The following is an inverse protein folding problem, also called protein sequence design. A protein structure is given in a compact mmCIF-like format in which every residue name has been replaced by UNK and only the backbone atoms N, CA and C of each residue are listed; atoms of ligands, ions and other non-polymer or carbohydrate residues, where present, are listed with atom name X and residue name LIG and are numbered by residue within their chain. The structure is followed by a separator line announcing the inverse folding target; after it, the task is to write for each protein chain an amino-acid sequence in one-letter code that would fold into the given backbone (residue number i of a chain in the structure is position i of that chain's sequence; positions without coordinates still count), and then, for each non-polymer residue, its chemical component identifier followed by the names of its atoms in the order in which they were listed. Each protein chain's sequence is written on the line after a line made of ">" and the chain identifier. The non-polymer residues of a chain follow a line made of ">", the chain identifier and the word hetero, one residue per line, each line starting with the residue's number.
data_IF_580731325461
#
_entry.id   IF_580731325461
#
_cell.length_a   1.000
_cell.length_b   1.000
_cell.length_c   1.000
_cell.angle_alpha   90.00
_cell.angle_beta   90.00
_cell.angle_gamma   90.00
#
_symmetry.space_group_name_H-M   'P 1'
#
loop_
_entity.id
_entity.type
_entity.pdbx_description
1 polymer ?
#
# COMPACT_ATOMS: atom_id res chain seq x y z
N UNK A 1 -0.22 17.88 -16.21
CA UNK A 1 -0.51 17.25 -15.29
C UNK A 1 0.21 16.08 -15.38
N UNK A 2 1.33 15.26 -14.37
CA UNK A 2 2.09 14.17 -14.60
C UNK A 2 1.52 13.12 -13.45
N UNK A 3 1.45 11.89 -13.20
CA UNK A 3 1.54 11.18 -12.44
C UNK A 3 2.23 10.18 -12.28
N UNK A 4 2.38 10.01 -11.06
CA UNK A 4 3.56 8.87 -10.59
C UNK A 4 2.73 7.92 -9.70
N UNK A 5 3.02 6.93 -10.36
CA UNK A 5 2.51 5.49 -9.16
C UNK A 5 3.84 4.91 -8.60
N UNK A 6 3.34 4.54 -7.48
CA UNK A 6 3.87 3.95 -6.66
C UNK A 6 3.90 2.60 -5.94
N UNK A 7 4.73 1.51 -5.61
CA UNK A 7 4.15 -0.16 -5.53
C UNK A 7 4.42 0.30 -3.96
N UNK A 8 3.84 0.32 -2.70
CA UNK A 8 4.37 -0.26 -1.48
C UNK A 8 4.12 -1.06 -0.82
N UNK A 9 5.15 -2.03 -0.74
CA UNK A 9 5.04 -3.41 -0.13
C UNK A 9 4.78 -3.20 2.08
N UNK A 10 3.79 -3.98 2.02
CA UNK A 10 2.62 -3.44 3.46
C UNK A 10 2.30 -4.76 4.27
N UNK A 11 3.52 -4.78 5.40
CA UNK A 11 2.37 -5.30 6.46
C UNK A 11 1.23 -4.26 6.94
N UNK A 12 -0.36 -4.56 6.38
CA UNK A 12 -0.87 -3.13 7.53
C UNK A 12 -1.40 -3.60 8.94
N UNK A 13 -0.92 -4.19 9.95
CA UNK A 13 -0.60 -4.33 11.32
C UNK A 13 0.54 -4.19 11.81
N UNK A 14 1.21 -3.64 10.78
CA UNK A 14 3.31 -3.34 11.42
C UNK A 14 3.68 -2.56 11.32
N UNK A 15 3.38 -2.37 9.82
CA UNK A 15 4.44 -1.45 9.25
C UNK A 15 3.41 0.02 9.22
N UNK A 16 2.34 0.57 9.92
CA UNK A 16 1.76 1.70 10.14
C UNK A 16 3.03 3.05 9.77
N UNK A 17 4.36 2.76 10.55
CA UNK A 17 5.20 4.00 10.71
C UNK A 17 5.75 3.96 9.54
N UNK A 18 6.44 2.73 8.97
CA UNK A 18 7.13 2.68 7.59
C UNK A 18 6.16 3.31 6.61
N UNK A 19 4.86 3.17 6.46
CA UNK A 19 3.97 3.84 5.69
C UNK A 19 3.65 5.11 5.99
N UNK A 20 3.38 5.88 6.73
CA UNK A 20 4.04 7.22 7.47
C UNK A 20 4.99 7.85 6.87
N UNK A 21 6.23 7.23 7.11
CA UNK A 21 7.87 7.56 6.65
C UNK A 21 7.96 8.03 5.25
N UNK A 22 7.20 6.91 4.53
CA UNK A 22 7.31 6.91 3.11
C UNK A 22 6.18 7.85 2.29
N UNK A 23 5.07 8.12 3.25
CA UNK A 23 4.38 9.58 2.61
C UNK A 23 4.92 10.75 2.83
N UNK A 24 5.84 11.13 4.21
CA UNK A 24 6.44 11.87 4.48
C UNK A 24 7.59 12.28 3.62
N UNK A 25 8.24 11.36 2.53
CA UNK A 25 9.19 11.68 1.96
C UNK A 25 8.65 11.76 -0.12
N UNK A 26 7.24 12.25 0.09
CA UNK A 26 6.53 12.48 -1.38
C UNK A 26 6.91 14.06 -2.06
N UNK A 27 7.20 14.25 -2.93
CA UNK A 27 7.51 15.49 -3.10
C UNK A 27 6.25 16.42 -3.52
N UNK A 28 5.52 14.95 -4.29
CA UNK A 28 4.16 15.92 -5.08
C UNK A 28 3.09 15.07 -3.81
N UNK A 29 1.70 15.93 -4.48
CA UNK A 29 -0.03 15.57 -3.91
C UNK A 29 0.29 13.95 -3.69
N UNK A 30 -0.17 13.46 -2.81
CA UNK A 30 -0.88 11.85 -3.08
C UNK A 30 -2.36 11.94 -2.97
N UNK A 31 -2.75 11.45 -4.18
CA UNK A 31 -3.97 11.73 -4.35
C UNK A 31 -4.89 10.27 -4.13
N UNK A 32 -4.36 9.14 -4.28
CA UNK A 32 -4.84 8.30 -4.14
C UNK A 32 -4.13 6.85 -3.56
N UNK A 33 -4.88 6.43 -2.39
CA UNK A 33 -4.34 4.93 -2.08
C UNK A 33 -5.27 3.81 -2.72
N UNK A 34 -4.37 2.77 -3.41
CA UNK A 34 -5.58 1.76 -3.63
C UNK A 34 -5.00 0.26 -3.00
N UNK A 35 -5.46 -0.10 -1.97
CA UNK A 35 -4.66 -1.79 -1.48
C UNK A 35 -5.17 -2.97 -2.68
N UNK A 36 -4.11 -3.54 -2.79
CA UNK A 36 -3.92 -4.97 -3.38
C UNK A 36 -3.87 -5.40 -2.47
N UNK A 37 -5.91 -5.94 -2.97
CA UNK A 37 -5.45 -7.38 -1.82
C UNK A 37 -5.02 -8.71 -2.73
N UNK A 38 -4.45 -9.63 -2.07
CA UNK A 38 -3.97 -10.46 -2.41
C UNK A 38 -5.08 -12.17 -2.80
N UNK A 39 -4.42 -12.84 -3.92
CA UNK A 39 -5.96 -13.44 -3.95
C UNK A 39 -6.40 -14.37 -2.61
N UNK A 40 -7.68 -14.23 -2.17
CA UNK A 40 -8.73 -14.73 -1.21
C UNK A 40 -7.96 -16.18 -1.58
N UNK A 41 -7.12 -17.23 -0.54
CA UNK A 41 -7.47 -18.13 -0.59
C UNK A 41 -7.55 -18.75 1.00
N UNK A 42 -7.98 -20.33 0.80
CA UNK A 42 -8.58 -20.43 2.07
C UNK A 42 -7.57 -20.38 3.33
N UNK A 43 -6.69 -20.59 3.21
CA UNK A 43 -5.00 -20.16 3.98
C UNK A 43 -5.41 -18.77 4.40
N UNK A 44 -5.78 -17.97 3.68
CA UNK A 44 -6.05 -16.07 4.13
C UNK A 44 -7.77 -16.08 5.22
N UNK A 45 -8.62 -17.02 4.86
CA UNK A 45 -9.92 -17.38 5.47
C UNK A 45 -9.89 -17.91 6.96
N UNK A 46 -8.62 -18.50 7.11
CA UNK A 46 -8.19 -19.27 8.24
C UNK A 46 -6.95 -18.02 8.92
N UNK A 47 -6.96 -16.49 8.24
CA UNK A 47 -5.63 -15.74 9.02
C UNK A 47 -4.41 -16.31 9.31
N UNK A 48 -3.76 -17.36 8.32
CA UNK A 48 -2.74 -18.03 8.53
C UNK A 48 -1.77 -16.95 7.15
N UNK A 49 -2.69 -16.26 6.40
CA UNK A 49 -1.72 -15.42 5.47
C UNK A 49 -1.89 -14.44 5.46
N UNK A 50 -1.11 -13.28 5.27
CA UNK A 50 -1.66 -11.50 4.96
C UNK A 50 -2.83 -11.90 3.75
N UNK A 51 -3.20 -11.02 3.84
CA UNK A 51 -4.71 -10.58 2.94
C UNK A 51 -4.44 -9.21 1.73
N UNK A 52 -3.19 -8.23 2.44
CA UNK A 52 -3.17 -7.68 1.91
C UNK A 52 -1.53 -7.23 1.28
N UNK A 53 -1.21 -7.32 0.09
CA UNK A 53 0.24 -7.40 -0.25
C UNK A 53 1.10 -6.48 -0.06
N UNK A 54 0.55 -5.04 -1.05
CA UNK A 54 0.94 -3.81 -1.34
C UNK A 54 -0.14 -2.97 -1.14
N UNK A 55 0.25 -1.99 -1.33
CA UNK A 55 -0.51 -0.35 -1.77
C UNK A 55 -0.02 0.00 -3.48
N UNK A 56 -0.61 0.23 -4.00
CA UNK A 56 -0.38 1.22 -5.39
C UNK A 56 -0.84 3.03 -4.70
N UNK A 57 0.22 3.81 -4.72
CA UNK A 57 0.15 4.90 -3.90
C UNK A 57 0.18 6.00 -5.27
N UNK A 58 -0.54 6.79 -5.26
CA UNK A 58 -0.49 7.79 -6.66
C UNK A 58 -0.42 8.99 -6.65
N UNK A 59 0.88 9.40 -6.83
CA UNK A 59 1.22 11.00 -6.48
C UNK A 59 1.14 11.58 -8.11
N UNK A 60 0.74 12.97 -7.32
CA UNK A 60 0.38 14.27 -8.81
C UNK A 60 1.82 15.00 -9.11
N UNK A 61 2.59 14.90 -9.98
CA UNK A 61 3.68 15.23 -10.40
C UNK A 61 3.27 16.65 -11.55
#
# INVERSE_FOLDING_TARGET
>A
MKYRVHKFEINMDKDQSKLEQFLNNIEGEVVSIIPNNKKISLFQIYGITRKIDFLLIVERI
#
